data_IF_603060026780
#
_entry.id   IF_603060026780
#
_cell.length_a   1.000
_cell.length_b   1.000
_cell.length_c   1.000
_cell.angle_alpha   90.00
_cell.angle_beta   90.00
_cell.angle_gamma   90.00
#
_symmetry.space_group_name_H-M   'P 1'
#
loop_
_entity.id
_entity.type
_entity.pdbx_description
1 polymer ?
#
# COMPACT_ATOMS: atom_id res chain seq x y z
N UNK A 1 3.33 35.65 43.99
CA UNK A 1 3.93 34.21 44.73
C UNK A 1 5.86 34.29 43.67
N UNK A 2 6.55 34.19 45.08
CA UNK A 2 7.68 33.78 45.03
C UNK A 2 7.73 33.01 43.87
N UNK A 3 8.55 33.22 42.74
CA UNK A 3 9.15 32.24 42.33
C UNK A 3 10.36 31.18 42.36
N UNK A 4 9.89 30.09 42.03
CA UNK A 4 10.65 28.65 42.95
C UNK A 4 11.45 28.03 41.66
N UNK A 5 12.90 27.91 41.66
CA UNK A 5 13.88 27.06 40.69
C UNK A 5 12.85 25.30 40.74
N UNK A 6 12.97 25.42 39.47
CA UNK A 6 12.64 23.51 38.75
C UNK A 6 13.66 23.13 39.68
N UNK A 7 13.37 21.92 39.96
CA UNK A 7 13.61 21.00 40.60
C UNK A 7 14.28 19.68 39.70
N UNK A 8 12.77 19.21 39.04
CA UNK A 8 12.65 17.89 37.95
C UNK A 8 11.61 18.62 36.83
N UNK A 9 11.81 17.67 35.71
CA UNK A 9 10.55 17.89 34.66
C UNK A 9 10.38 16.84 34.01
N UNK A 10 9.47 16.27 33.61
CA UNK A 10 8.56 15.36 32.81
C UNK A 10 7.43 15.58 31.63
N UNK A 11 7.39 14.88 31.17
CA UNK A 11 6.97 14.68 29.99
C UNK A 11 5.22 13.60 30.07
N UNK A 12 4.17 14.24 29.97
CA UNK A 12 2.63 13.04 29.68
C UNK A 12 2.54 12.75 28.02
N UNK A 13 1.78 11.56 28.08
CA UNK A 13 1.06 11.20 26.94
C UNK A 13 -0.18 11.85 27.10
N UNK A 14 -1.03 12.40 26.46
CA UNK A 14 -2.69 12.43 26.12
C UNK A 14 -3.87 12.40 27.74
N UNK A 15 -3.04 12.72 28.60
CA UNK A 15 -4.09 13.30 29.65
C UNK A 15 -2.65 13.77 30.71
N UNK A 16 -3.06 15.46 31.86
CA UNK A 16 -2.82 15.39 32.80
C UNK A 16 -2.85 14.13 34.06
N UNK A 17 -1.78 14.71 34.76
CA UNK A 17 -1.54 13.30 36.24
C UNK A 17 -2.93 13.13 36.81
N UNK A 18 -3.87 14.24 36.62
CA UNK A 18 -4.98 14.41 38.13
C UNK A 18 -6.08 13.83 37.56
N UNK A 19 -6.41 13.10 36.27
CA UNK A 19 -7.20 12.28 35.61
C UNK A 19 -7.02 10.93 35.34
N UNK A 20 -6.22 10.88 35.22
CA UNK A 20 -5.52 8.97 35.45
C UNK A 20 -4.03 8.92 35.74
N UNK A 21 -3.39 8.22 36.57
CA UNK A 21 -2.14 8.68 36.78
C UNK A 21 -1.58 7.91 36.02
N UNK A 22 -0.91 8.58 34.77
CA UNK A 22 -0.26 8.00 33.84
C UNK A 22 1.69 8.55 33.65
N UNK A 23 2.16 6.90 33.65
CA UNK A 23 4.24 7.54 34.10
C UNK A 23 3.84 8.58 32.90
N UNK A 24 5.52 8.66 33.75
CA UNK A 24 5.72 9.77 32.84
C UNK A 24 6.80 9.24 31.58
N UNK A 25 6.56 9.75 30.51
CA UNK A 25 7.11 9.15 29.24
C UNK A 25 8.57 9.54 28.90
N UNK A 26 8.89 10.59 29.69
CA UNK A 26 10.69 11.25 29.53
C UNK A 26 10.61 12.30 30.59
N UNK A 27 11.66 12.32 30.78
CA UNK A 27 12.49 13.66 31.99
C UNK A 27 13.16 14.30 30.91
N UNK A 28 13.01 15.76 31.26
CA UNK A 28 13.81 16.80 30.89
C UNK A 28 15.50 16.95 31.30
N UNK A 29 16.74 17.35 30.53
CA UNK A 29 17.89 17.41 30.69
C UNK A 29 17.95 18.83 30.30
N UNK A 30 18.53 19.63 31.79
CA UNK A 30 18.55 21.24 31.41
C UNK A 30 20.26 21.22 31.03
N UNK A 31 20.00 22.37 29.72
CA UNK A 31 21.05 22.38 28.91
C UNK A 31 22.72 22.63 29.53
N UNK A 32 22.66 22.86 31.01
CA UNK A 32 23.65 23.35 31.44
C UNK A 32 24.03 21.95 32.67
N UNK A 33 23.17 21.27 32.63
CA UNK A 33 23.14 20.22 33.80
C UNK A 33 22.19 20.32 34.86
N UNK A 34 22.28 21.04 35.53
CA UNK A 34 21.62 21.55 36.68
C UNK A 34 19.88 22.64 36.44
N UNK A 35 19.06 21.32 36.81
CA UNK A 35 17.55 22.56 37.02
C UNK A 35 17.95 23.83 38.56
N UNK A 36 18.41 24.69 38.23
CA UNK A 36 18.75 25.81 39.12
C UNK A 36 18.28 27.16 39.09
N UNK A 37 17.13 27.18 38.19
CA UNK A 37 16.53 28.29 37.56
C UNK A 37 15.27 28.55 37.53
N UNK A 38 14.37 30.04 37.80
CA UNK A 38 13.23 29.61 37.56
C UNK A 38 12.92 29.79 36.02
N UNK A 39 13.86 29.87 34.90
CA UNK A 39 13.36 29.38 33.69
C UNK A 39 14.55 28.87 32.84
N UNK A 40 14.60 27.87 32.99
CA UNK A 40 15.35 26.91 32.26
C UNK A 40 15.41 25.94 31.06
N UNK A 41 16.50 26.34 29.83
CA UNK A 41 16.44 25.76 28.47
C UNK A 41 16.70 24.44 29.02
N UNK A 42 15.21 23.46 28.40
CA UNK A 42 16.24 22.28 28.52
C UNK A 42 15.44 21.10 27.41
N UNK A 43 16.04 19.86 27.12
CA UNK A 43 15.94 19.28 25.99
C UNK A 43 14.91 17.68 26.68
N UNK A 44 14.00 17.16 25.78
CA UNK A 44 13.36 16.22 26.62
C UNK A 44 13.59 14.90 24.79
N UNK A 45 13.53 13.70 24.60
CA UNK A 45 13.85 13.00 23.66
C UNK A 45 12.29 11.62 24.20
N UNK A 46 11.43 11.46 23.01
CA UNK A 46 10.31 11.06 23.38
C UNK A 46 10.46 10.23 22.07
N UNK A 47 9.98 9.04 22.53
CA UNK A 47 9.71 7.84 21.54
C UNK A 47 8.40 7.80 21.08
N UNK A 48 7.90 7.92 19.92
CA UNK A 48 6.74 7.73 19.67
C UNK A 48 6.38 6.51 18.83
N UNK A 49 7.02 5.16 19.49
CA UNK A 49 7.07 4.05 18.57
C UNK A 49 5.71 3.21 19.50
N UNK A 50 4.59 3.38 18.43
CA UNK A 50 3.28 2.63 19.14
C UNK A 50 2.18 3.53 19.58
N UNK A 51 2.79 4.45 19.16
CA UNK A 51 1.61 5.46 18.59
C UNK A 51 0.57 5.87 18.03
N UNK A 52 -0.85 5.49 17.68
CA UNK A 52 -1.67 5.67 17.15
C UNK A 52 -1.24 7.18 15.93
N UNK A 53 -1.53 6.78 14.42
CA UNK A 53 -0.98 8.03 13.90
C UNK A 53 -1.45 9.25 13.90
N UNK A 54 -1.32 10.39 14.11
CA UNK A 54 -2.00 11.29 13.56
C UNK A 54 -1.21 13.11 15.13
N UNK A 55 -2.36 13.57 15.58
CA UNK A 55 -1.83 14.53 16.43
C UNK A 55 -2.20 14.21 17.62
N UNK A 56 -0.87 14.26 18.62
CA UNK A 56 -0.96 14.47 19.85
C UNK A 56 -0.77 15.45 20.68
N UNK A 57 -1.57 15.36 21.76
CA UNK A 57 -0.92 16.18 22.80
C UNK A 57 -0.07 15.48 23.98
N UNK A 58 1.29 16.81 23.86
CA UNK A 58 1.74 16.23 25.25
C UNK A 58 1.87 17.44 26.39
N UNK A 59 1.58 16.95 27.47
CA UNK A 59 1.64 17.49 28.77
C UNK A 59 2.73 17.68 29.28
N UNK A 60 3.51 18.85 29.81
CA UNK A 60 5.07 19.36 30.13
C UNK A 60 4.84 19.82 31.56
N UNK A 61 5.52 19.16 32.46
CA UNK A 61 5.21 19.91 33.84
C UNK A 61 6.83 19.93 34.92
N UNK A 62 7.02 21.12 35.00
CA UNK A 62 8.10 20.93 36.38
C UNK A 62 7.76 21.06 37.77
N UNK A 63 8.65 20.15 38.18
CA UNK A 63 8.40 19.85 40.14
C UNK A 63 9.36 21.22 40.61
N UNK A 64 8.92 21.67 41.92
CA UNK A 64 10.12 22.35 42.86
C UNK A 64 10.85 21.30 43.85
N UNK A 65 12.09 22.02 44.38
CA UNK A 65 12.55 20.75 45.43
C UNK A 65 11.69 20.03 46.51
N UNK A 66 10.24 21.12 46.80
CA UNK A 66 9.32 20.80 47.66
C UNK A 66 8.17 19.47 47.50
N UNK A 67 8.18 19.18 46.31
CA UNK A 67 7.44 18.60 45.12
C UNK A 67 6.02 18.78 44.81
N UNK A 68 6.19 20.36 44.47
CA UNK A 68 4.55 21.07 44.19
C UNK A 68 5.28 20.92 42.61
N UNK A 69 3.61 20.77 42.13
CA UNK A 69 3.94 20.67 40.24
C UNK A 69 4.10 22.47 39.86
N UNK A 70 4.26 22.48 38.89
CA UNK A 70 4.17 23.95 38.07
C UNK A 70 2.69 24.01 37.32
N UNK A 71 2.29 24.60 36.34
CA UNK A 71 1.58 25.00 35.50
C UNK A 71 1.92 23.72 34.80
N UNK A 72 0.45 23.75 33.89
CA UNK A 72 1.06 22.82 32.46
C UNK A 72 1.31 23.00 31.60
N UNK A 73 2.16 23.19 30.52
CA UNK A 73 2.26 23.68 28.96
C UNK A 73 1.86 22.12 28.06
N UNK A 74 1.23 22.82 27.43
CA UNK A 74 1.22 21.62 25.98
C UNK A 74 1.83 22.10 24.60
N UNK A 75 2.36 20.74 24.12
CA UNK A 75 2.67 20.94 22.55
C UNK A 75 2.06 19.50 21.91
N UNK A 76 2.03 20.15 20.59
CA UNK A 76 1.26 19.11 19.99
C UNK A 76 2.59 18.63 18.96
N UNK A 77 2.50 17.31 18.92
CA UNK A 77 3.56 16.48 18.41
C UNK A 77 2.16 15.77 17.36
N UNK A 78 2.77 16.40 16.06
CA UNK A 78 2.01 15.73 15.17
C UNK A 78 3.13 14.14 14.78
N UNK A 79 2.55 13.25 15.40
CA UNK A 79 3.35 11.93 14.83
C UNK A 79 2.98 11.50 13.14
N UNK A 80 3.72 11.85 12.76
CA UNK A 80 3.66 11.45 10.67
C UNK A 80 2.65 10.22 10.74
N UNK A 81 1.99 10.05 9.31
CA UNK A 81 2.24 9.28 9.15
C UNK A 81 3.42 8.29 8.93
N UNK A 82 4.34 7.97 9.64
CA UNK A 82 5.44 7.24 9.70
C UNK A 82 4.83 5.82 8.37
N UNK A 83 5.69 6.38 6.96
CA UNK A 83 5.06 4.93 6.18
C UNK A 83 6.01 3.83 7.13
N UNK A 84 4.77 2.95 7.44
CA UNK A 84 5.15 1.88 8.23
C UNK A 84 5.76 0.75 7.04
N UNK A 85 6.83 1.00 6.51
CA UNK A 85 7.85 0.68 5.20
C UNK A 85 7.23 -0.40 4.74
N UNK A 86 6.06 -0.02 3.81
CA UNK A 86 5.25 -0.66 3.14
C UNK A 86 5.08 -0.57 1.58
N UNK A 87 6.07 -1.29 0.81
CA UNK A 87 6.45 -0.99 -0.28
C UNK A 87 5.06 -0.68 -1.05
N UNK A 88 4.84 0.23 -1.85
CA UNK A 88 3.97 0.81 -2.37
C UNK A 88 3.36 -0.24 -2.97
N UNK A 89 1.85 -0.63 -3.63
CA UNK A 89 1.71 -1.55 -4.11
C UNK A 89 1.52 -1.66 -5.31
N UNK A 90 2.42 -2.73 -6.37
CA UNK A 90 2.72 -2.59 -7.74
C UNK A 90 2.02 -3.66 -8.88
N UNK A 91 0.60 -3.04 -9.00
CA UNK A 91 -0.17 -4.06 -9.60
C UNK A 91 0.72 -4.47 -10.86
N UNK A 92 0.23 -5.94 -10.94
CA UNK A 92 0.45 -6.63 -12.45
C UNK A 92 -0.46 -7.91 -12.27
N UNK A 93 -0.45 -8.38 -13.01
CA UNK A 93 -1.08 -9.67 -13.64
C UNK A 93 -0.89 -10.63 -14.85
N UNK A 94 -1.11 -11.62 -14.94
CA UNK A 94 -1.33 -12.17 -16.46
C UNK A 94 -2.57 -12.99 -16.61
N UNK A 95 -3.28 -13.16 -17.15
CA UNK A 95 -4.03 -14.19 -17.99
C UNK A 95 -4.07 -15.16 -19.13
N UNK A 96 -4.71 -16.48 -18.79
CA UNK A 96 -5.00 -17.40 -19.69
C UNK A 96 -5.17 -17.01 -21.46
N UNK A 97 -5.48 -16.17 -21.65
CA UNK A 97 -5.90 -15.41 -23.00
C UNK A 97 -5.29 -15.74 -24.17
N UNK A 98 -5.58 -15.92 -25.33
CA UNK A 98 -7.08 -15.66 -25.64
C UNK A 98 -7.71 -16.90 -25.28
N UNK A 99 -9.27 -16.94 -25.54
CA UNK A 99 -9.95 -18.23 -24.72
C UNK A 99 -11.31 -18.03 -25.06
N UNK A 100 -11.69 -19.26 -25.51
CA UNK A 100 -12.91 -19.47 -26.15
C UNK A 100 -14.20 -18.93 -25.69
N UNK A 101 -15.50 -18.61 -26.13
CA UNK A 101 -16.68 -17.99 -25.59
C UNK A 101 -17.13 -19.31 -25.17
N UNK A 102 -17.55 -18.31 -23.65
CA UNK A 102 -18.04 -20.04 -22.88
C UNK A 102 -17.10 -20.53 -21.67
N UNK A 103 -15.93 -20.45 -22.00
CA UNK A 103 -14.71 -21.23 -21.49
C UNK A 103 -14.29 -19.90 -20.02
N UNK A 104 -13.73 -20.44 -18.70
CA UNK A 104 -13.43 -20.03 -18.37
C UNK A 104 -11.73 -19.04 -18.76
N UNK A 105 -11.62 -17.74 -18.18
CA UNK A 105 -9.98 -16.78 -18.64
C UNK A 105 -9.84 -17.07 -16.80
N UNK A 106 -8.95 -17.67 -16.84
CA UNK A 106 -7.94 -17.66 -15.68
C UNK A 106 -6.98 -16.82 -15.60
N UNK A 107 -6.90 -15.87 -14.56
CA UNK A 107 -6.37 -14.62 -14.11
C UNK A 107 -5.18 -14.56 -13.21
N UNK A 108 -3.64 -14.86 -13.05
CA UNK A 108 -3.12 -14.67 -11.83
C UNK A 108 -2.52 -13.60 -11.62
N UNK A 109 -2.48 -12.48 -10.43
CA UNK A 109 -2.43 -11.68 -9.92
C UNK A 109 -0.56 -11.69 -9.70
N UNK A 110 0.42 -10.98 -10.38
CA UNK A 110 1.80 -10.96 -10.35
C UNK A 110 1.85 -10.00 -9.32
N UNK A 111 0.70 -9.18 -8.53
CA UNK A 111 1.69 -7.50 -7.85
C UNK A 111 2.21 -7.86 -6.87
N UNK A 112 3.37 -6.78 -6.63
CA UNK A 112 3.97 -6.97 -5.87
C UNK A 112 4.02 -5.66 -4.80
N UNK A 113 4.82 -5.44 -3.53
CA UNK A 113 4.35 -4.55 -2.69
C UNK A 113 3.52 -4.90 -1.60
N UNK A 114 3.04 -4.06 -0.29
CA UNK A 114 2.20 -4.45 0.55
C UNK A 114 0.94 -3.93 -0.18
N UNK A 115 0.00 -5.15 -0.77
CA UNK A 115 -1.06 -5.33 -1.05
C UNK A 115 -2.38 -5.70 0.26
N UNK A 116 -3.47 -5.38 0.26
CA UNK A 116 -4.85 -4.84 1.56
C UNK A 116 -5.61 -5.56 0.52
N UNK A 117 -5.75 -4.75 -0.40
CA UNK A 117 -6.95 -5.25 -1.25
C UNK A 117 -6.89 -5.77 -2.79
N UNK A 118 -7.54 -6.41 -3.48
CA UNK A 118 -7.60 -6.66 -5.01
C UNK A 118 -9.17 -6.12 -5.33
N UNK A 119 -9.09 -5.50 -6.59
CA UNK A 119 -10.28 -5.61 -7.35
C UNK A 119 -9.94 -5.63 -8.60
N UNK A 120 -11.10 -6.44 -9.18
CA UNK A 120 -10.99 -6.89 -10.69
C UNK A 120 -11.72 -6.15 -11.44
N UNK A 121 -11.73 -5.72 -12.21
CA UNK A 121 -12.92 -5.11 -13.48
C UNK A 121 -12.50 -6.05 -14.60
N UNK A 122 -13.43 -6.91 -15.35
CA UNK A 122 -13.49 -7.40 -16.18
C UNK A 122 -13.64 -7.02 -18.20
N UNK A 123 -13.91 -5.82 -17.42
CA UNK A 123 -14.18 -4.96 -19.15
C UNK A 123 -15.64 -5.06 -19.63
N UNK A 124 -16.37 -6.30 -19.18
CA UNK A 124 -17.19 -6.41 -19.63
C UNK A 124 -19.27 -6.56 -19.28
N UNK A 125 -18.80 -5.66 -18.25
CA UNK A 125 -19.66 -4.95 -17.73
C UNK A 125 -20.38 -5.83 -16.41
N UNK A 126 -19.49 -6.87 -16.16
CA UNK A 126 -19.81 -8.25 -14.81
C UNK A 126 -19.12 -7.26 -13.47
N UNK A 127 -20.22 -7.66 -12.16
CA UNK A 127 -19.69 -7.57 -11.47
C UNK A 127 -18.02 -7.44 -11.24
N UNK A 128 -17.79 -6.49 -10.30
CA UNK A 128 -16.17 -6.38 -9.83
C UNK A 128 -16.09 -7.57 -8.65
N UNK A 129 -14.87 -8.00 -8.70
CA UNK A 129 -14.17 -8.89 -7.73
C UNK A 129 -13.25 -9.00 -7.12
N UNK A 130 -13.03 -9.14 -6.12
CA UNK A 130 -12.07 -9.01 -4.85
C UNK A 130 -11.38 -10.75 -4.77
N UNK A 131 -11.45 -11.57 -5.61
CA UNK A 131 -10.82 -13.06 -4.88
C UNK A 131 -9.11 -12.42 -6.17
N UNK A 132 -8.73 -12.90 -5.10
CA UNK A 132 -6.82 -12.81 -5.32
C UNK A 132 -6.52 -13.31 -7.05
N UNK A 133 -7.09 -14.40 -7.30
CA UNK A 133 -6.68 -15.08 -8.54
C UNK A 133 -8.12 -15.65 -8.86
N UNK A 134 -9.01 -14.59 -9.50
CA UNK A 134 -10.08 -14.88 -10.18
C UNK A 134 -10.15 -15.85 -11.43
N UNK A 135 -11.16 -16.48 -11.77
CA UNK A 135 -11.60 -16.94 -13.33
C UNK A 135 -12.36 -16.09 -13.26
N UNK A 136 -12.91 -16.45 -14.55
CA UNK A 136 -13.89 -15.13 -15.57
C UNK A 136 -14.45 -15.75 -16.66
N UNK A 137 -15.71 -15.98 -17.10
CA UNK A 137 -16.38 -16.31 -17.95
C UNK A 137 -17.09 -15.32 -19.11
N UNK A 138 -16.37 -14.96 -20.37
CA UNK A 138 -17.15 -13.46 -20.83
C UNK A 138 -18.34 -14.22 -21.57
N UNK A 139 -19.72 -13.31 -21.54
CA UNK A 139 -20.90 -13.65 -22.25
C UNK A 139 -20.62 -13.78 -23.73
N UNK A 140 -19.63 -12.80 -24.18
CA UNK A 140 -19.50 -12.46 -26.03
C UNK A 140 -18.30 -12.45 -26.17
N UNK A 141 -18.27 -12.43 -27.25
CA UNK A 141 -16.64 -12.96 -28.17
C UNK A 141 -16.24 -11.07 -28.36
N UNK A 142 -14.63 -10.72 -28.07
CA UNK A 142 -14.40 -9.53 -28.58
C UNK A 142 -13.05 -9.29 -27.77
N UNK A 143 -12.35 -7.79 -27.71
CA UNK A 143 -11.11 -7.70 -26.87
C UNK A 143 -11.78 -6.93 -25.72
N UNK A 144 -12.01 -7.49 -24.81
CA UNK A 144 -12.13 -7.06 -23.20
C UNK A 144 -10.77 -5.80 -22.53
N UNK A 145 -10.92 -4.90 -22.29
CA UNK A 145 -9.94 -4.24 -21.36
C UNK A 145 -10.51 -4.95 -19.55
N UNK A 146 -9.35 -5.45 -19.07
CA UNK A 146 -9.27 -5.84 -17.95
C UNK A 146 -8.47 -5.26 -17.03
N UNK A 147 -8.98 -4.75 -15.58
CA UNK A 147 -8.22 -3.77 -14.54
C UNK A 147 -7.74 -4.34 -13.31
N UNK A 148 -7.35 -4.67 -12.87
CA UNK A 148 -6.82 -4.69 -11.53
C UNK A 148 -5.72 -3.46 -10.62
N UNK A 149 -6.76 -3.14 -9.60
CA UNK A 149 -6.42 -2.26 -8.69
C UNK A 149 -5.79 -2.51 -7.52
N UNK A 150 -4.68 -2.64 -7.03
CA UNK A 150 -4.73 -3.25 -5.80
C UNK A 150 -4.16 -2.09 -4.88
N UNK A 151 -4.42 -1.85 -3.35
CA UNK A 151 -4.65 -0.88 -2.21
C UNK A 151 -4.04 -1.77 -1.37
N UNK A 152 -2.54 -0.76 -0.64
CA UNK A 152 -2.80 -0.55 1.06
C UNK A 152 -3.87 0.56 1.59
N UNK A 153 -3.24 0.65 2.83
CA UNK A 153 -3.99 1.91 3.98
C UNK A 153 -3.65 3.54 3.35
N UNK A 154 -2.63 3.42 2.15
CA UNK A 154 -1.97 4.75 1.65
C UNK A 154 -2.19 5.04 0.72
N UNK A 155 -1.88 3.78 -0.37
CA UNK A 155 -1.49 4.12 -1.79
C UNK A 155 -2.13 3.11 -2.64
N UNK A 156 -2.75 3.12 -3.99
CA UNK A 156 -3.36 2.30 -4.83
C UNK A 156 -2.03 2.21 -5.62
N UNK A 157 -2.18 1.25 -6.83
CA UNK A 157 -1.90 1.50 -7.89
C UNK A 157 -2.93 0.26 -9.31
N UNK A 158 -3.09 0.41 -10.06
CA UNK A 158 -3.43 -0.06 -11.34
C UNK A 158 -2.80 -1.17 -12.73
N UNK A 159 -3.13 -1.92 -12.80
CA UNK A 159 -2.84 -3.07 -13.97
C UNK A 159 -4.07 -3.22 -14.93
N UNK A 160 -3.45 -2.87 -16.11
CA UNK A 160 -4.07 -2.62 -17.57
C UNK A 160 -3.79 -4.08 -18.62
N UNK A 161 -4.61 -5.31 -18.69
CA UNK A 161 -4.42 -6.04 -20.08
C UNK A 161 -5.67 -5.81 -20.72
N UNK A 162 -5.71 -6.58 -21.66
CA UNK A 162 -6.54 -6.86 -22.79
C UNK A 162 -7.12 -8.94 -22.94
N UNK A 163 -8.36 -9.00 -22.84
CA UNK A 163 -8.45 -10.70 -23.06
C UNK A 163 -9.34 -10.65 -24.21
N UNK A 164 -8.99 -11.30 -25.03
CA UNK A 164 -9.50 -11.58 -26.28
C UNK A 164 -10.26 -12.68 -26.09
N UNK A 165 -11.98 -13.39 -26.56
CA UNK A 165 -12.66 -14.44 -26.70
C UNK A 165 -12.67 -14.57 -28.02
N UNK A 166 -12.86 -15.59 -28.49
CA UNK A 166 -13.14 -15.95 -29.69
C UNK A 166 -14.18 -17.05 -29.59
N UNK A 167 -14.94 -17.19 -30.52
CA UNK A 167 -15.66 -18.57 -31.01
C UNK A 167 -14.94 -19.16 -32.45
N UNK A 168 -14.78 -20.48 -32.47
CA UNK A 168 -14.47 -21.45 -33.34
C UNK A 168 -15.20 -20.75 -34.90
N UNK A 169 -14.29 -20.98 -35.86
CA UNK A 169 -15.16 -21.11 -37.28
C UNK A 169 -16.04 -21.62 -37.24
N UNK A 170 -17.32 -21.31 -37.50
CA UNK A 170 -18.72 -22.00 -37.72
C UNK A 170 -18.14 -23.30 -39.12
N UNK A 171 -18.36 -24.39 -39.30
CA UNK A 171 -18.26 -25.59 -40.27
C UNK A 171 -18.88 -25.28 -41.10
N UNK A 172 -17.88 -24.45 -42.69
CA UNK A 172 -18.41 -24.20 -43.56
C UNK A 172 -19.42 -25.46 -44.05
N UNK A 173 -20.89 -24.67 -44.59
CA UNK A 173 -21.36 -25.63 -45.05
C UNK A 173 -20.90 -27.11 -45.98
N UNK A 174 -20.46 -28.30 -45.94
CA UNK A 174 -20.12 -28.82 -46.52
C UNK A 174 -20.81 -28.72 -47.72
N UNK A 175 -20.96 -28.24 -48.71
CA UNK A 175 -21.35 -28.41 -50.39
C UNK A 175 -22.29 -29.82 -50.06
N UNK A 176 -23.62 -29.53 -49.64
CA UNK A 176 -24.25 -30.84 -50.35
C UNK A 176 -24.45 -31.46 -51.45
N UNK A 177 -24.06 -32.43 -51.93
CA UNK A 177 -23.84 -32.85 -53.13
C UNK A 177 -25.41 -32.50 -53.95
N UNK A 178 -24.82 -31.61 -55.04
CA UNK A 178 -25.21 -30.87 -55.87
C UNK A 178 -25.57 -32.01 -56.76
N UNK A 179 -26.89 -32.42 -56.90
CA UNK A 179 -27.28 -33.76 -57.73
C UNK A 179 -26.81 -33.86 -58.86
N UNK A 180 -25.37 -34.89 -59.07
CA UNK A 180 -24.99 -34.84 -60.36
C UNK A 180 -25.43 -35.04 -61.43
N UNK A 181 -25.78 -34.51 -62.56
CA UNK A 181 -25.75 -34.59 -63.72
C UNK A 181 -24.77 -35.74 -64.26
N UNK A 182 -25.20 -36.82 -64.45
CA UNK A 182 -23.95 -37.81 -65.20
C UNK A 182 -22.93 -37.00 -66.10
N UNK A 183 -21.89 -37.27 -65.79
CA UNK A 183 -20.76 -36.72 -66.77
C UNK A 183 -20.13 -36.87 -67.97
N UNK A 184 -20.25 -37.01 -69.10
CA UNK A 184 -19.84 -37.15 -70.03
C UNK A 184 -18.11 -37.03 -69.46
N UNK A 185 -17.14 -38.69 -70.19
CA UNK A 185 -15.93 -38.20 -69.86
C UNK A 185 -14.97 -37.23 -70.97
N UNK A 186 -14.07 -36.88 -70.00
CA UNK A 186 -13.05 -37.30 -70.70
C UNK A 186 -11.80 -36.27 -69.97
N UNK A 187 -10.11 -36.80 -69.90
CA UNK A 187 -9.12 -36.80 -69.53
C UNK A 187 -8.30 -35.36 -68.34
N UNK A 188 -7.55 -36.12 -67.37
CA UNK A 188 -6.71 -36.11 -66.35
C UNK A 188 -5.36 -35.61 -67.19
N UNK A 189 -4.69 -34.32 -66.66
CA UNK A 189 -3.30 -34.80 -65.37
C UNK A 189 -3.14 -34.04 -64.61
N UNK A 190 -2.67 -34.47 -63.06
CA UNK A 190 -1.57 -34.81 -62.66
C UNK A 190 -0.55 -33.51 -62.22
N UNK A 191 0.13 -33.35 -60.90
CA UNK A 191 0.87 -32.38 -60.68
C UNK A 191 1.07 -32.83 -59.02
N UNK A 192 1.87 -33.01 -58.53
CA UNK A 192 2.31 -32.54 -56.77
C UNK A 192 3.09 -31.88 -56.24
N UNK A 193 3.97 -31.92 -55.05
CA UNK A 193 3.54 -30.61 -54.15
C UNK A 193 4.74 -29.91 -53.37
N UNK A 194 5.21 -29.15 -52.03
CA UNK A 194 6.00 -28.23 -51.98
C UNK A 194 6.62 -28.47 -50.92
N UNK A 195 7.56 -28.10 -50.62
CA UNK A 195 7.76 -27.44 -48.90
C UNK A 195 8.27 -26.01 -47.93
N UNK A 196 8.63 -26.34 -46.63
CA UNK A 196 8.18 -25.18 -45.46
C UNK A 196 9.49 -24.64 -45.41
N UNK A 197 9.40 -23.94 -44.37
CA UNK A 197 10.49 -23.24 -43.25
C UNK A 197 10.41 -22.17 -42.36
N UNK A 198 10.34 -22.29 -40.95
CA UNK A 198 10.44 -21.48 -39.69
C UNK A 198 11.36 -20.58 -39.15
N UNK A 199 11.29 -19.21 -38.93
CA UNK A 199 12.64 -19.38 -37.27
C UNK A 199 12.03 -19.27 -36.30
N UNK A 200 13.02 -19.01 -34.96
CA UNK A 200 13.08 -19.02 -33.85
C UNK A 200 13.92 -17.83 -33.28
N UNK A 201 13.54 -17.80 -31.68
CA UNK A 201 14.70 -16.83 -31.09
C UNK A 201 14.13 -16.26 -29.50
N UNK A 202 14.47 -16.12 -28.31
CA UNK A 202 14.63 -15.99 -27.17
C UNK A 202 16.21 -15.35 -26.79
N UNK A 203 16.69 -14.17 -25.60
CA UNK A 203 17.01 -14.15 -24.69
C UNK A 203 16.59 -12.89 -23.20
N UNK A 204 17.41 -12.71 -22.46
CA UNK A 204 17.09 -12.85 -21.05
C UNK A 204 17.37 -11.96 -20.23
N UNK A 205 17.77 -11.59 -18.61
CA UNK A 205 16.95 -10.75 -17.70
C UNK A 205 17.89 -9.92 -16.56
N UNK A 206 17.68 -8.94 -15.94
CA UNK A 206 18.39 -7.97 -15.19
C UNK A 206 17.50 -7.84 -13.68
N UNK A 207 18.20 -7.58 -12.61
CA UNK A 207 17.92 -8.10 -11.69
C UNK A 207 17.34 -7.05 -9.96
N UNK A 208 16.93 -7.10 -9.16
CA UNK A 208 16.42 -6.60 -8.08
C UNK A 208 17.60 -5.77 -7.00
N UNK A 209 17.54 -4.71 -6.68
CA UNK A 209 17.95 -3.82 -5.68
C UNK A 209 17.09 -3.66 -4.26
N UNK A 210 18.23 -4.46 -3.10
CA UNK A 210 17.45 -4.41 -1.41
C UNK A 210 17.78 -3.01 -0.93
N UNK A 211 17.14 -2.22 0.18
CA UNK A 211 17.66 -1.46 1.07
C UNK A 211 16.47 -0.85 1.64
N UNK A 212 16.77 -1.46 3.36
CA UNK A 212 15.71 -0.49 4.34
C UNK A 212 16.56 0.30 5.34
N UNK A 213 15.79 1.41 5.34
CA UNK A 213 16.11 2.26 6.03
C UNK A 213 15.79 2.38 7.44
N UNK A 214 16.49 2.95 8.47
CA UNK A 214 15.88 2.95 10.18
C UNK A 214 15.21 4.16 10.65
N UNK A 215 14.46 3.54 11.89
CA UNK A 215 13.48 4.78 12.46
C UNK A 215 14.48 5.37 13.39
N UNK A 216 14.88 6.91 13.55
CA UNK A 216 15.33 7.28 14.40
C UNK A 216 14.52 8.91 15.62
N UNK A 217 14.49 8.45 16.67
CA UNK A 217 13.84 9.00 17.51
C UNK A 217 14.21 11.33 17.91
N UNK A 218 12.97 11.76 17.69
CA UNK A 218 13.08 12.90 17.77
C UNK A 218 13.60 13.80 19.42
N UNK A 219 14.07 14.75 18.43
CA UNK A 219 14.68 15.85 19.88
C UNK A 219 13.63 17.19 20.12
N UNK A 220 13.21 17.02 21.09
CA UNK A 220 11.81 18.31 21.72
C UNK A 220 12.67 19.65 22.36
N UNK A 221 13.02 20.17 21.93
CA UNK A 221 13.21 21.71 22.70
C UNK A 221 12.30 22.48 23.38
N UNK A 222 11.77 22.74 24.22
CA UNK A 222 11.04 23.73 25.07
C UNK A 222 11.61 24.48 25.98
N UNK A 223 10.93 25.81 26.39
CA UNK A 223 11.22 26.61 27.35
C UNK A 223 9.88 25.88 28.74
N UNK A 224 10.63 25.54 29.65
CA UNK A 224 9.50 25.47 30.30
C UNK A 224 9.32 26.72 31.28
N UNK A 225 7.93 27.05 31.52
CA UNK A 225 7.25 28.28 32.46
C UNK A 225 7.75 27.74 33.52
N UNK A 226 7.78 28.87 34.56
CA UNK A 226 7.50 29.30 36.31
C UNK A 226 6.70 27.96 36.93
N UNK A 227 7.51 27.02 38.01
CA UNK A 227 6.33 26.59 38.68
C UNK A 227 6.05 27.53 39.70
N UNK A 228 4.27 27.58 40.05
CA UNK A 228 3.93 28.48 40.64
C UNK A 228 2.96 27.27 41.83
N UNK A 229 3.56 27.48 42.97
CA UNK A 229 2.86 27.17 44.45
C UNK A 229 1.33 27.75 44.11
N UNK A 230 0.27 26.79 44.27
CA UNK A 230 -1.01 26.98 44.62
C UNK A 230 -0.93 27.13 46.24
N UNK A 231 -2.06 28.07 46.28
CA UNK A 231 -2.54 28.33 48.30
C UNK A 231 -2.87 27.40 48.43
#
# INVERSE_FOLDING_TARGET
EPVQAIDTAVVYHSAPNWITPTAAIATFVPNDGNFNSAYEPATAVVSVAGWAEGRHILFLQGQDSAGNWGVDTAVFVDVPNLPTTGLPPVAGFSSSSPTRLGESTVFTNTSTGDVLTHTWNFGDGSPLSSVINPTHTFAMTGTFVVTLTVANTMTMDTAVGQVTVFTDPSPTPTPSPTPTLTPTPTATPTGTPPPTATPTGTPPPTATPTGTPPSSPLSLKVWLPVVRSAP
#
